data_IF_526215989362
#
_entry.id   IF_526215989362
#
_cell.length_a   1.000
_cell.length_b   1.000
_cell.length_c   1.000
_cell.angle_alpha   90.00
_cell.angle_beta   90.00
_cell.angle_gamma   90.00
#
_symmetry.space_group_name_H-M   'P 1'
#
loop_
_entity.id
_entity.type
_entity.pdbx_description
1 polymer ?
#
# COMPACT_ATOMS: atom_id res chain seq x y z
N UNK A 1 10.51 13.21 -0.27
CA UNK A 1 8.99 13.02 1.14
C UNK A 1 7.74 13.09 0.59
N UNK A 2 7.61 14.32 -0.37
CA UNK A 2 6.14 14.85 -1.10
C UNK A 2 5.96 13.92 -2.01
N UNK A 3 6.96 13.19 -2.80
CA UNK A 3 7.07 12.37 -3.60
C UNK A 3 5.89 11.02 -3.12
N UNK A 4 6.87 10.44 -2.06
CA UNK A 4 6.47 9.24 -1.32
C UNK A 4 5.16 9.43 -0.48
N UNK A 5 4.73 10.82 -0.45
CA UNK A 5 3.57 10.43 0.67
C UNK A 5 2.40 10.91 -0.55
N UNK A 6 2.96 11.60 -1.90
CA UNK A 6 2.01 11.62 -2.76
C UNK A 6 1.73 10.21 -3.43
N UNK A 7 2.71 9.18 -3.54
CA UNK A 7 2.44 8.12 -4.16
C UNK A 7 1.85 7.00 -3.09
N UNK A 8 2.18 7.57 -1.72
CA UNK A 8 1.04 6.45 -0.70
C UNK A 8 -0.48 6.93 -0.96
N UNK A 9 -0.79 8.42 -0.63
CA UNK A 9 -1.80 8.66 -0.87
C UNK A 9 -3.19 8.42 -2.15
N UNK A 10 -1.94 8.44 -3.37
CA UNK A 10 -2.73 7.66 -4.27
C UNK A 10 -2.96 6.21 -4.88
N UNK A 11 -1.75 5.80 -3.82
CA UNK A 11 -2.33 4.07 -3.70
C UNK A 11 -3.33 3.82 -3.12
N UNK A 12 -3.44 4.26 -1.38
CA UNK A 12 -4.22 4.45 -0.48
C UNK A 12 -5.79 4.46 -1.33
N UNK A 13 -6.21 5.65 -2.31
CA UNK A 13 -6.71 6.21 -2.47
C UNK A 13 -7.70 5.28 -3.78
N UNK A 14 -6.44 5.09 -4.35
CA UNK A 14 -6.98 4.47 -5.69
C UNK A 14 -8.06 3.17 -5.57
N UNK A 15 -8.11 2.04 -5.11
CA UNK A 15 -9.37 1.34 -4.82
C UNK A 15 -10.47 1.89 -4.76
N UNK A 16 -10.33 2.70 -3.92
CA UNK A 16 -11.84 3.22 -3.19
C UNK A 16 -12.19 4.77 -4.74
N UNK A 17 -11.29 5.34 -5.38
CA UNK A 17 -11.67 5.94 -6.61
C UNK A 17 -12.19 5.02 -7.78
N UNK A 18 -11.49 3.73 -7.98
CA UNK A 18 -11.72 3.12 -8.95
C UNK A 18 -13.11 2.27 -8.68
N UNK A 19 -13.40 2.19 -7.42
CA UNK A 19 -14.79 1.52 -7.14
C UNK A 19 -16.00 2.41 -7.45
N UNK A 20 -15.93 4.04 -6.98
CA UNK A 20 -16.42 4.90 -7.11
C UNK A 20 -16.86 5.39 -8.56
N UNK A 21 -16.07 4.86 -9.63
CA UNK A 21 -15.63 5.50 -10.49
C UNK A 21 -16.40 4.09 -11.51
N UNK A 22 -16.50 3.46 -11.23
CA UNK A 22 -17.30 2.22 -11.45
C UNK A 22 -18.74 1.95 -11.33
N UNK A 23 -18.69 2.39 -10.37
CA UNK A 23 -20.27 2.47 -9.68
C UNK A 23 -21.30 3.67 -10.59
N UNK A 24 -20.63 5.24 -10.88
CA UNK A 24 -20.77 6.31 -11.61
C UNK A 24 -20.98 5.77 -12.76
N UNK A 25 -20.57 4.75 -13.67
CA UNK A 25 -20.61 5.08 -15.19
C UNK A 25 -21.83 3.71 -15.00
N UNK A 26 -22.07 2.78 -14.05
CA UNK A 26 -22.92 1.77 -14.23
C UNK A 26 -24.21 2.38 -13.29
N UNK A 27 -24.40 3.37 -12.48
CA UNK A 27 -25.83 3.46 -12.22
C UNK A 27 -26.93 4.00 -13.04
N UNK A 28 -25.98 4.71 -14.06
CA UNK A 28 -27.29 5.19 -15.18
C UNK A 28 -27.77 6.35 -14.48
N UNK A 29 -29.19 6.65 -14.88
CA UNK A 29 -30.45 8.00 -14.72
C UNK A 29 -31.53 7.59 -13.07
N UNK A 30 -30.84 6.29 -12.57
CA UNK A 30 -31.30 5.60 -11.51
C UNK A 30 -31.01 6.98 -10.00
N UNK A 31 -30.78 7.97 -9.93
CA UNK A 31 -30.14 8.51 -9.13
C UNK A 31 -31.15 8.55 -7.27
N UNK A 32 -31.99 7.83 -7.60
CA UNK A 32 -32.47 7.81 -6.09
C UNK A 32 -32.66 6.95 -5.52
N UNK A 33 -31.91 5.20 -5.84
CA UNK A 33 -31.62 4.90 -4.79
C UNK A 33 -30.21 4.81 -3.76
N UNK A 34 -30.12 5.04 -2.46
CA UNK A 34 -29.31 4.81 -1.65
C UNK A 34 -28.01 4.18 -2.31
N UNK A 35 -26.67 5.01 -1.73
CA UNK A 35 -25.64 4.23 -2.58
C UNK A 35 -24.95 3.42 -1.98
N UNK A 36 -25.38 2.66 -0.72
CA UNK A 36 -24.61 1.94 0.45
C UNK A 36 -26.09 0.30 0.19
N UNK A 37 -27.09 0.90 -0.29
CA UNK A 37 -28.05 -0.22 -0.26
C UNK A 37 -27.54 -1.35 -1.04
N UNK A 38 -27.04 -1.06 -2.64
CA UNK A 38 -26.81 -2.25 -3.50
C UNK A 38 -25.23 -2.69 -3.30
N UNK A 39 -24.32 -1.37 -2.39
CA UNK A 39 -22.92 -1.95 -2.45
C UNK A 39 -22.36 -2.81 -2.15
N UNK A 40 -21.75 -3.72 -2.97
CA UNK A 40 -21.04 -5.76 -2.56
C UNK A 40 -20.55 -5.37 -1.16
N UNK A 41 -20.76 -4.51 0.12
CA UNK A 41 -19.99 -4.52 0.77
C UNK A 41 -18.63 -5.77 1.54
N UNK A 42 -19.54 -6.58 1.41
CA UNK A 42 -18.67 -8.04 1.43
C UNK A 42 -17.74 -8.67 0.73
N UNK A 43 -17.34 -7.88 -0.61
CA UNK A 43 -16.84 -7.97 -1.75
C UNK A 43 -15.65 -6.95 -1.47
N UNK A 44 -16.09 -5.87 -1.44
CA UNK A 44 -14.81 -4.83 -0.93
C UNK A 44 -14.09 -4.84 0.06
N UNK A 45 -14.79 -5.66 1.17
CA UNK A 45 -14.05 -5.93 2.21
C UNK A 45 -13.26 -7.05 1.99
N UNK A 46 -13.51 -8.38 1.41
CA UNK A 46 -12.57 -9.64 0.81
C UNK A 46 -11.82 -8.50 0.59
N UNK A 47 -11.66 -8.18 -1.19
CA UNK A 47 -10.45 -7.22 -1.93
C UNK A 47 -9.36 -6.69 -0.87
N UNK A 48 -10.28 -5.51 -0.06
CA UNK A 48 -9.40 -5.07 0.69
C UNK A 48 -8.61 -5.88 1.46
N UNK A 49 -9.09 -6.67 2.15
CA UNK A 49 -8.15 -7.86 2.78
C UNK A 49 -7.28 -8.34 2.29
N UNK A 50 -7.59 -9.35 0.86
CA UNK A 50 -6.47 -9.56 -0.11
C UNK A 50 -5.63 -8.70 -0.37
N UNK A 51 -5.54 -7.42 -0.75
CA UNK A 51 -4.79 -6.47 -1.43
C UNK A 51 -3.75 -6.05 0.25
N UNK A 52 -4.33 -6.04 1.24
CA UNK A 52 -3.62 -5.69 2.18
C UNK A 52 -2.45 -6.70 2.56
N UNK A 53 -2.61 -8.29 2.40
CA UNK A 53 -2.39 -9.40 3.13
C UNK A 53 -1.05 -9.38 1.49
N UNK A 54 -1.52 -9.32 0.35
CA UNK A 54 -0.44 -9.31 -0.68
C UNK A 54 0.47 -8.02 -0.52
N UNK A 55 0.49 -6.82 -0.16
CA UNK A 55 1.36 -5.25 0.11
C UNK A 55 2.00 -5.97 1.45
N UNK A 56 1.61 -6.62 2.57
CA UNK A 56 2.40 -6.91 3.76
C UNK A 56 3.72 -8.03 3.08
N UNK A 57 2.77 -8.97 2.35
CA UNK A 57 3.92 -9.95 1.72
C UNK A 57 4.76 -9.97 0.79
N UNK A 58 4.68 -8.77 -0.60
CA UNK A 58 5.00 -8.11 -0.37
C UNK A 58 6.62 -7.22 -0.18
N UNK A 59 6.01 -6.46 1.01
CA UNK A 59 7.12 -5.46 1.80
C UNK A 59 7.92 -6.92 2.50
N UNK A 60 6.94 -7.84 2.90
CA UNK A 60 8.45 -8.85 3.85
C UNK A 60 9.11 -9.55 3.14
N UNK A 61 9.33 -9.10 1.63
CA UNK A 61 10.30 -9.71 1.17
C UNK A 61 11.09 -8.68 0.17
N UNK A 62 10.85 -7.51 0.32
CA UNK A 62 11.08 -6.77 -0.61
C UNK A 62 12.22 -5.95 0.67
N UNK A 63 11.56 -5.42 2.08
CA UNK A 63 12.81 -4.78 3.00
C UNK A 63 13.76 -5.21 3.58
N UNK A 64 14.91 -4.87 3.81
CA UNK A 64 16.21 -5.02 4.22
C UNK A 64 16.52 -5.19 5.80
N UNK A 65 16.62 -6.39 6.22
CA UNK A 65 16.62 -6.66 7.41
C UNK A 65 15.95 -8.00 7.86
N UNK A 66 16.28 -9.21 7.93
CA UNK A 66 16.05 -10.52 8.23
C UNK A 66 15.66 -10.39 9.82
N UNK A 67 14.54 -10.85 10.52
CA UNK A 67 14.24 -11.19 11.55
C UNK A 67 16.05 -11.67 12.55
N UNK A 68 16.63 -10.29 13.52
CA UNK A 68 17.89 -10.69 13.98
C UNK A 68 18.76 -10.43 13.49
N UNK A 69 19.16 -9.61 12.43
CA UNK A 69 20.02 -8.55 12.03
C UNK A 69 20.24 -7.51 13.02
N UNK A 70 21.56 -7.10 13.45
CA UNK A 70 21.67 -6.06 14.04
C UNK A 70 22.27 -5.03 12.23
N UNK A 71 21.55 -3.45 12.82
CA UNK A 71 22.25 -2.62 11.82
C UNK A 71 23.99 -2.18 12.46
N UNK A 72 24.83 -2.56 11.41
CA UNK A 72 25.84 -1.93 11.72
C UNK A 72 26.10 -0.55 10.90
N UNK A 73 26.35 0.51 11.97
CA UNK A 73 26.24 2.00 11.07
C UNK A 73 27.83 1.96 10.20
N UNK A 74 27.80 3.09 9.17
CA UNK A 74 29.23 3.15 8.41
C UNK A 74 29.92 3.14 9.01
N UNK A 75 30.94 3.01 9.18
CA UNK A 75 32.37 3.47 9.79
C UNK A 75 34.00 4.00 9.07
N UNK A 76 34.45 4.82 9.28
CA UNK A 76 35.79 4.93 8.48
C UNK A 76 36.65 3.93 8.92
N UNK A 77 37.75 3.07 8.24
CA UNK A 77 38.57 2.56 9.08
C UNK A 77 39.90 3.03 7.33
N UNK A 78 40.79 3.66 8.24
CA UNK A 78 42.46 3.73 7.74
C UNK A 78 41.90 4.86 6.88
N UNK A 79 41.12 6.03 6.82
CA UNK A 79 40.71 6.61 6.03
C UNK A 79 39.82 6.04 4.65
N UNK A 80 39.29 5.26 4.26
CA UNK A 80 37.90 4.27 4.03
C UNK A 80 36.79 4.22 4.91
N UNK A 81 36.08 4.69 3.68
CA UNK A 81 34.24 5.05 4.28
C UNK A 81 33.75 3.39 4.26
N UNK A 82 33.52 2.31 5.07
CA UNK A 82 33.02 1.24 5.33
C UNK A 82 31.39 1.44 5.12
N UNK A 83 31.17 1.24 4.19
CA UNK A 83 29.04 1.28 4.06
C UNK A 83 28.36 0.48 5.11
N UNK A 84 27.60 0.78 5.65
CA UNK A 84 26.66 0.32 6.61
C UNK A 84 26.19 -0.95 6.47
N UNK A 85 25.73 -2.06 7.44
CA UNK A 85 25.61 -3.28 6.45
C UNK A 85 24.69 -3.73 7.84
N UNK A 86 23.62 -5.22 7.29
CA UNK A 86 23.03 -5.93 8.31
C UNK A 86 23.91 -7.08 8.81
N UNK A 87 24.33 -7.02 9.94
CA UNK A 87 24.79 -8.37 10.47
C UNK A 87 24.24 -9.30 11.14
#
# INVERSE_FOLDING_TARGET
MLRFVLESIVLFLAPTLIYIAYVWLMRGDDKSRPLLSEAPLIWLFAAGAVITVAIMAFFAQTEGGKPGQTYVPPTVKDGKVVPGHFK
#
